data_IF_411166160539
#
_entry.id   IF_411166160539
#
_cell.length_a   1.000
_cell.length_b   1.000
_cell.length_c   1.000
_cell.angle_alpha   90.00
_cell.angle_beta   90.00
_cell.angle_gamma   90.00
#
_symmetry.space_group_name_H-M   'P 1'
#
loop_
_entity.id
_entity.type
_entity.pdbx_description
1 polymer ?
#
# COMPACT_ATOMS: atom_id res chain seq x y z
N UNK A 1 27.13 -53.32 -2.04
CA UNK A 1 26.87 -51.97 -3.03
C UNK A 1 26.12 -51.02 -2.23
N UNK A 2 24.72 -51.60 -3.13
CA UNK A 2 23.33 -50.60 -3.15
C UNK A 2 22.94 -49.94 -1.64
N UNK A 3 23.54 -50.36 -0.44
CA UNK A 3 23.17 -49.98 0.93
C UNK A 3 24.06 -48.51 1.14
N UNK A 4 25.28 -48.60 0.57
CA UNK A 4 26.54 -47.60 1.40
C UNK A 4 26.03 -45.69 0.29
N UNK A 5 25.65 -46.52 -0.72
CA UNK A 5 24.94 -45.61 -1.96
C UNK A 5 23.89 -44.61 -1.29
N UNK A 6 22.68 -45.41 -0.65
CA UNK A 6 21.25 -44.82 -0.90
C UNK A 6 21.81 -43.98 0.70
N UNK A 7 22.86 -44.62 2.05
CA UNK A 7 22.91 -43.97 3.03
C UNK A 7 23.73 -42.13 2.50
N UNK A 8 24.55 -42.65 1.83
CA UNK A 8 25.52 -41.19 1.12
C UNK A 8 23.93 -39.96 0.56
N UNK A 9 22.87 -40.77 -0.02
CA UNK A 9 21.86 -40.06 -1.16
C UNK A 9 21.45 -39.56 0.64
N UNK A 10 20.92 -40.14 1.47
CA UNK A 10 20.16 -39.63 2.71
C UNK A 10 20.93 -38.26 3.43
N UNK A 11 22.28 -38.68 3.67
CA UNK A 11 22.70 -37.50 4.23
C UNK A 11 23.31 -36.34 3.78
N UNK A 12 23.45 -36.52 1.91
CA UNK A 12 23.32 -35.23 0.70
C UNK A 12 22.30 -34.80 1.63
N UNK A 13 20.75 -35.73 1.15
CA UNK A 13 19.57 -34.48 1.25
C UNK A 13 19.48 -33.88 2.34
N UNK A 14 20.33 -34.68 3.96
CA UNK A 14 19.94 -33.88 5.28
C UNK A 14 20.73 -32.51 4.98
N UNK A 15 21.63 -32.79 4.25
CA UNK A 15 22.33 -31.77 4.59
C UNK A 15 21.65 -30.34 3.88
N UNK A 16 21.66 -30.60 2.75
CA UNK A 16 20.84 -29.62 2.09
C UNK A 16 19.76 -28.84 2.84
N UNK A 17 18.92 -29.52 3.44
CA UNK A 17 17.58 -29.14 4.12
C UNK A 17 18.39 -28.32 5.19
N UNK A 18 19.26 -29.00 6.00
CA UNK A 18 20.04 -28.03 6.92
C UNK A 18 20.64 -26.87 6.83
N UNK A 19 21.28 -26.66 5.41
CA UNK A 19 22.00 -25.42 4.67
C UNK A 19 20.65 -24.75 4.26
N UNK A 20 19.56 -25.32 3.75
CA UNK A 20 18.42 -23.93 3.48
C UNK A 20 17.84 -23.76 4.37
N UNK A 21 17.38 -24.49 5.59
CA UNK A 21 16.72 -24.10 7.14
C UNK A 21 17.94 -23.12 7.65
N UNK A 22 19.01 -23.43 7.66
CA UNK A 22 20.06 -21.90 8.17
C UNK A 22 19.89 -20.53 6.98
N UNK A 23 19.87 -21.11 5.80
CA UNK A 23 19.59 -19.73 4.99
C UNK A 23 18.48 -19.32 5.56
N UNK A 24 17.10 -20.00 5.40
CA UNK A 24 15.91 -19.71 5.61
C UNK A 24 15.55 -18.87 6.94
N UNK A 25 15.85 -19.16 8.36
CA UNK A 25 16.48 -18.71 9.76
C UNK A 25 16.91 -17.36 9.31
N UNK A 26 18.31 -17.25 9.08
CA UNK A 26 19.18 -16.01 8.71
C UNK A 26 17.80 -14.48 7.78
N UNK A 27 17.49 -15.27 6.75
CA UNK A 27 16.72 -14.45 5.98
C UNK A 27 15.65 -13.69 6.69
N UNK A 28 14.82 -14.72 7.57
CA UNK A 28 13.48 -14.35 8.27
C UNK A 28 13.86 -13.49 9.46
N UNK A 29 15.07 -13.42 9.97
CA UNK A 29 15.65 -12.58 10.80
C UNK A 29 15.99 -11.13 10.45
N UNK A 30 16.51 -11.06 9.06
CA UNK A 30 16.81 -9.68 8.50
C UNK A 30 15.42 -9.63 8.28
N UNK A 31 14.72 -9.81 7.45
CA UNK A 31 13.90 -9.09 7.56
C UNK A 31 12.61 -9.00 8.12
N UNK A 32 12.12 -9.48 8.99
CA UNK A 32 11.92 -8.80 10.30
C UNK A 32 12.17 -7.87 10.99
N UNK A 33 14.30 -7.65 10.91
CA UNK A 33 14.82 -6.50 11.56
C UNK A 33 14.50 -5.14 10.65
N UNK A 34 14.32 -5.69 9.26
CA UNK A 34 13.97 -4.47 8.31
C UNK A 34 12.39 -3.56 8.32
N UNK A 35 11.89 -4.99 8.48
CA UNK A 35 10.43 -4.33 9.08
C UNK A 35 10.46 -3.55 10.20
N UNK A 36 11.39 -4.22 11.06
CA UNK A 36 10.83 -3.27 12.22
C UNK A 36 11.39 -1.76 12.64
N UNK A 37 12.90 -1.43 11.48
CA UNK A 37 13.42 -0.62 11.52
C UNK A 37 13.02 0.55 10.36
N UNK A 38 12.08 -0.14 9.70
CA UNK A 38 11.08 0.85 8.28
C UNK A 38 10.29 1.34 9.66
N UNK A 39 9.18 0.60 10.36
CA UNK A 39 8.11 1.11 11.38
C UNK A 39 8.66 2.20 12.13
N UNK A 40 9.97 1.91 12.85
CA UNK A 40 10.49 2.98 13.54
C UNK A 40 11.29 4.25 12.83
N UNK A 41 11.47 3.82 11.64
CA UNK A 41 11.88 5.42 11.14
C UNK A 41 10.55 6.20 10.86
N UNK A 42 9.55 5.90 10.40
CA UNK A 42 8.04 6.17 10.54
C UNK A 42 7.41 6.52 11.55
N UNK A 43 8.03 6.33 12.65
CA UNK A 43 7.59 6.43 14.11
C UNK A 43 5.84 5.97 14.14
N UNK A 44 5.59 4.90 13.52
CA UNK A 44 5.15 3.71 13.72
C UNK A 44 4.27 3.19 15.02
N UNK A 45 3.88 3.23 15.50
CA UNK A 45 3.31 2.30 17.10
C UNK A 45 2.76 0.64 16.07
N UNK A 46 3.04 -0.10 16.69
CA UNK A 46 2.60 -1.80 16.38
C UNK A 46 3.36 -2.18 17.43
N UNK A 47 2.13 -3.82 17.97
CA UNK A 47 2.40 -4.39 19.19
C UNK A 47 3.05 -5.24 19.12
N UNK A 48 3.24 -6.17 17.97
CA UNK A 48 3.99 -7.34 17.68
C UNK A 48 4.31 -7.35 16.20
N UNK A 49 5.35 -7.69 15.57
CA UNK A 49 6.05 -8.78 15.00
C UNK A 49 6.35 -10.19 14.38
N UNK A 50 5.31 -10.54 14.12
CA UNK A 50 6.03 -12.56 14.22
C UNK A 50 5.95 -12.70 12.31
N UNK A 51 7.20 -13.41 12.22
CA UNK A 51 7.65 -13.86 11.45
C UNK A 51 7.24 -15.55 10.90
N UNK A 52 6.91 -15.79 10.37
CA UNK A 52 6.49 -17.68 9.74
C UNK A 52 6.49 -18.07 8.26
N UNK A 53 5.87 -18.92 8.02
CA UNK A 53 5.82 -19.61 6.70
C UNK A 53 6.87 -20.69 5.74
N UNK A 54 7.98 -20.97 6.36
CA UNK A 54 8.83 -22.10 6.54
C UNK A 54 8.10 -23.33 5.84
N UNK A 55 8.70 -23.48 4.95
CA UNK A 55 10.04 -23.35 4.33
C UNK A 55 9.77 -22.40 2.79
N UNK A 56 8.55 -22.40 1.97
CA UNK A 56 8.59 -21.79 0.85
C UNK A 56 8.24 -20.07 0.71
N UNK A 57 7.83 -19.71 2.18
CA UNK A 57 7.89 -18.07 1.95
C UNK A 57 8.23 -17.66 3.32
N UNK A 58 8.13 -16.02 3.18
CA UNK A 58 8.52 -15.61 4.78
C UNK A 58 7.04 -14.48 4.42
N UNK A 59 6.48 -14.81 5.94
CA UNK A 59 5.09 -14.42 5.92
C UNK A 59 5.00 -13.02 7.06
N UNK A 60 5.76 -11.38 7.33
CA UNK A 60 5.35 -11.73 8.79
C UNK A 60 4.08 -10.79 8.90
N UNK A 61 3.60 -10.54 10.30
CA UNK A 61 2.18 -10.13 10.74
C UNK A 61 2.36 -9.06 11.36
N UNK A 62 2.02 -8.43 11.77
CA UNK A 62 2.28 -7.28 12.14
C UNK A 62 0.80 -6.59 13.10
N UNK A 63 0.72 -6.98 14.21
CA UNK A 63 -0.72 -6.45 14.74
C UNK A 63 -0.79 -4.95 15.48
N UNK A 64 -2.08 -4.54 14.98
CA UNK A 64 -2.06 -3.12 16.05
C UNK A 64 -0.94 -1.89 15.14
N UNK A 65 -0.80 -2.00 13.69
CA UNK A 65 -0.02 -0.90 13.01
C UNK A 65 -0.72 -0.05 12.90
N UNK A 66 -0.38 1.44 13.61
CA UNK A 66 -0.54 2.36 13.49
C UNK A 66 0.17 3.37 13.21
N UNK A 67 -0.17 4.72 12.35
CA UNK A 67 0.85 5.54 11.46
C UNK A 67 0.12 6.86 12.58
N UNK A 68 0.91 7.45 12.89
CA UNK A 68 0.13 8.62 13.42
C UNK A 68 1.27 10.19 13.29
N UNK A 69 1.20 11.00 13.66
CA UNK A 69 1.92 12.07 13.19
C UNK A 69 1.78 13.06 11.80
N UNK A 70 0.72 12.74 11.12
CA UNK A 70 0.28 13.65 9.96
C UNK A 70 0.22 15.29 10.65
N UNK A 71 1.34 15.94 10.29
CA UNK A 71 1.38 17.34 10.65
C UNK A 71 0.22 18.40 10.22
N UNK A 72 -0.81 17.62 9.29
CA UNK A 72 -2.48 18.18 8.96
C UNK A 72 -3.08 17.57 9.89
N UNK A 73 -4.20 18.88 10.01
CA UNK A 73 -5.20 18.96 11.24
C UNK A 73 -6.70 17.75 10.73
N UNK A 74 -6.33 17.24 9.49
CA UNK A 74 -7.28 16.58 8.68
C UNK A 74 -6.74 15.08 9.02
N UNK A 75 -5.92 14.58 9.48
CA UNK A 75 -5.66 12.92 8.81
C UNK A 75 -4.67 13.18 10.78
N UNK A 76 -5.60 12.58 11.15
CA UNK A 76 -4.27 11.99 12.54
C UNK A 76 -3.99 10.77 12.41
N UNK A 77 -4.61 9.55 12.73
CA UNK A 77 -4.07 8.05 12.49
C UNK A 77 -4.25 7.77 11.27
N UNK A 78 -3.75 6.51 10.68
CA UNK A 78 -4.24 5.44 10.20
C UNK A 78 -3.69 4.39 10.74
N UNK A 79 -5.26 3.33 10.42
CA UNK A 79 -4.51 2.46 11.63
C UNK A 79 -4.70 1.21 10.72
N UNK A 80 -4.18 0.13 10.65
CA UNK A 80 -4.16 -0.95 9.81
C UNK A 80 -4.17 -2.39 10.72
N UNK A 81 -5.37 -2.98 10.32
CA UNK A 81 -5.84 -4.18 11.25
C UNK A 81 -5.18 -5.71 9.95
N UNK A 82 -4.62 -6.30 10.81
CA UNK A 82 -3.88 -7.58 10.50
C UNK A 82 -3.05 -7.46 9.46
N UNK A 83 -2.48 -6.53 9.65
CA UNK A 83 -1.40 -6.46 8.12
C UNK A 83 -0.38 -7.67 8.09
N UNK A 84 -0.46 -8.25 6.81
CA UNK A 84 0.64 -8.99 6.29
C UNK A 84 1.43 -9.02 5.48
N UNK A 85 2.78 -9.31 5.39
CA UNK A 85 3.71 -8.94 4.68
C UNK A 85 4.45 -10.46 3.98
N UNK A 86 4.12 -10.58 3.07
CA UNK A 86 4.52 -11.92 2.32
C UNK A 86 5.54 -11.61 1.58
N UNK A 87 6.78 -12.42 1.40
CA UNK A 87 8.12 -12.78 0.66
C UNK A 87 8.18 -14.24 0.12
N UNK A 88 8.72 -13.89 -0.83
CA UNK A 88 9.48 -15.40 -1.53
C UNK A 88 10.76 -15.31 -0.73
N UNK A 89 11.39 -16.23 -0.37
CA UNK A 89 12.90 -15.66 0.04
C UNK A 89 14.02 -16.23 -1.18
N UNK A 90 13.44 -16.30 -2.46
CA UNK A 90 14.15 -16.27 -3.36
C UNK A 90 14.01 -15.06 -4.26
N UNK A 91 13.04 -14.17 -3.89
CA UNK A 91 12.53 -12.83 -4.64
C UNK A 91 12.57 -12.05 -3.64
N UNK A 92 13.48 -11.52 -3.00
CA UNK A 92 13.49 -10.38 -1.81
C UNK A 92 13.35 -9.37 -2.21
N UNK A 93 12.86 -8.79 -3.37
CA UNK A 93 12.70 -7.87 -4.86
C UNK A 93 11.19 -7.21 -4.54
N UNK A 94 10.25 -8.66 -4.58
CA UNK A 94 9.15 -8.91 -4.19
C UNK A 94 8.43 -8.56 -3.25
N UNK A 95 7.19 -7.78 -2.72
CA UNK A 95 6.65 -7.98 -1.51
C UNK A 95 5.33 -7.99 -1.86
N UNK A 96 4.76 -8.77 -1.03
CA UNK A 96 2.68 -8.62 -0.87
C UNK A 96 2.63 -8.44 0.72
N UNK A 97 1.44 -7.23 0.07
CA UNK A 97 0.80 -6.46 1.43
C UNK A 97 -0.75 -7.18 1.76
N UNK A 98 -0.78 -7.46 2.33
CA UNK A 98 -2.62 -7.32 3.04
C UNK A 98 -3.02 -7.11 3.81
N UNK A 99 -4.25 -6.29 4.39
CA UNK A 99 -4.73 -6.13 5.68
C UNK A 99 -5.91 -6.08 5.27
N UNK A 100 -6.60 -6.58 6.58
CA UNK A 100 -8.18 -6.94 6.50
C UNK A 100 -9.35 -5.64 6.26
N UNK A 101 -8.17 -4.69 7.24
CA UNK A 101 -8.89 -3.22 7.18
C UNK A 101 -7.82 -1.95 7.31
N UNK A 102 -8.17 -0.78 6.56
CA UNK A 102 -7.47 0.24 6.84
C UNK A 102 -8.36 1.67 7.50
N UNK A 103 -8.37 1.99 8.58
CA UNK A 103 -9.03 3.08 8.75
C UNK A 103 -8.03 4.36 8.95
N UNK A 104 -8.80 5.43 8.55
CA UNK A 104 -8.04 6.72 8.47
C UNK A 104 -8.91 7.77 9.47
N UNK A 105 -8.31 8.34 10.22
CA UNK A 105 -9.27 9.01 12.21
C UNK A 105 -9.28 10.39 11.31
N UNK A 106 -10.13 11.42 11.78
CA UNK A 106 -10.35 12.87 11.40
C UNK A 106 -9.79 13.35 12.94
N UNK A 107 -8.73 13.95 12.58
CA UNK A 107 -8.05 15.00 14.01
C UNK A 107 -7.66 14.35 15.23
N UNK A 108 -7.14 14.58 16.22
CA UNK A 108 -6.18 14.27 17.24
C UNK A 108 -6.98 13.36 18.23
N UNK A 109 -8.36 14.01 18.30
CA UNK A 109 -9.18 13.14 19.33
C UNK A 109 -10.18 13.03 18.59
N UNK A 110 -10.45 12.61 17.29
CA UNK A 110 -11.56 12.10 16.71
C UNK A 110 -12.09 10.43 17.00
N UNK A 111 -13.09 9.95 17.18
CA UNK A 111 -13.28 8.46 17.19
C UNK A 111 -13.87 8.00 14.93
N UNK A 112 -13.77 9.31 14.31
CA UNK A 112 -14.31 9.53 13.42
C UNK A 112 -14.04 9.11 12.25
N UNK A 113 -14.03 8.19 11.32
CA UNK A 113 -13.15 7.50 10.25
C UNK A 113 -13.52 8.45 8.83
N UNK A 114 -12.56 8.92 8.29
CA UNK A 114 -12.85 9.34 6.87
C UNK A 114 -12.75 8.66 6.01
N UNK A 115 -11.79 7.64 6.01
CA UNK A 115 -12.25 6.58 5.29
C UNK A 115 -12.05 4.97 5.50
N UNK A 116 -12.13 3.76 4.99
CA UNK A 116 -12.37 2.29 5.96
C UNK A 116 -12.09 1.77 4.42
N UNK A 117 -11.09 1.49 4.20
CA UNK A 117 -10.52 0.01 2.94
C UNK A 117 -10.58 -0.82 3.71
N UNK A 118 -11.28 -2.04 3.01
CA UNK A 118 -11.37 -3.33 3.31
C UNK A 118 -10.75 -4.42 2.29
N UNK A 119 -10.23 -5.13 2.59
CA UNK A 119 -9.62 -6.52 2.05
C UNK A 119 -8.26 -5.62 0.89
N UNK A 120 -7.42 -4.99 1.68
CA UNK A 120 -6.47 -3.81 0.89
C UNK A 120 -5.55 -4.92 0.93
N UNK A 121 -5.10 -5.50 -0.79
CA UNK A 121 -3.78 -6.12 -0.68
C UNK A 121 -3.04 -5.31 -1.89
N UNK A 122 -1.68 -5.56 -1.51
CA UNK A 122 -0.88 -4.49 -2.55
C UNK A 122 0.34 -5.67 -2.64
N UNK A 123 1.29 -5.55 -3.98
CA UNK A 123 2.20 -6.08 -4.83
C UNK A 123 3.40 -4.56 -4.73
N UNK A 124 4.44 -4.90 -4.10
CA UNK A 124 5.56 -4.02 -3.94
C UNK A 124 6.85 -4.40 -4.36
N UNK A 125 7.13 -3.99 -5.67
CA UNK A 125 8.45 -4.25 -6.49
C UNK A 125 9.68 -3.67 -5.95
N UNK A 126 10.91 -3.76 -5.15
CA UNK A 126 11.51 -3.02 -4.89
C UNK A 126 13.44 -3.19 -6.06
N UNK A 127 13.59 -1.91 -6.25
CA UNK A 127 14.88 -2.11 -6.89
C UNK A 127 16.01 -1.36 -6.86
N UNK A 128 16.90 -1.88 -5.96
CA UNK A 128 18.43 -1.09 -5.12
C UNK A 128 17.45 -0.26 -4.12
N UNK A 129 16.44 -0.80 -3.32
CA UNK A 129 16.20 -0.25 -2.20
C UNK A 129 14.91 0.73 -2.48
N UNK A 130 14.50 1.22 -3.52
CA UNK A 130 13.77 1.83 -3.95
C UNK A 130 12.13 0.93 -4.75
N UNK A 131 11.01 2.21 -4.44
CA UNK A 131 9.63 1.27 -4.94
C UNK A 131 9.89 1.46 -6.45
N UNK A 132 10.01 0.44 -7.41
CA UNK A 132 9.95 0.36 -8.87
C UNK A 132 8.16 0.44 -9.22
N UNK A 133 7.66 -0.26 -8.53
CA UNK A 133 6.10 -0.92 -8.63
C UNK A 133 5.28 -0.90 -7.64
N UNK A 134 4.45 -0.09 -7.24
CA UNK A 134 3.01 -0.70 -6.88
C UNK A 134 2.01 -0.95 -7.25
N UNK A 135 1.34 -2.10 -6.72
CA UNK A 135 -0.24 -2.05 -7.44
C UNK A 135 -0.93 -2.57 -6.15
N UNK A 136 -2.04 -1.75 -5.32
CA UNK A 136 -2.85 -1.77 -4.42
C UNK A 136 -4.16 -1.98 -5.01
N UNK A 137 -4.84 -2.97 -4.63
CA UNK A 137 -6.58 -3.35 -4.57
C UNK A 137 -6.98 -3.39 -3.71
N UNK A 138 -7.98 -2.82 -3.31
CA UNK A 138 -9.41 -2.77 -2.45
C UNK A 138 -10.95 -3.40 -2.88
N UNK A 139 -11.27 -4.11 -2.09
CA UNK A 139 -13.02 -4.28 -2.72
C UNK A 139 -13.56 -3.46 -2.43
N UNK A 140 -13.27 -2.88 -1.26
CA UNK A 140 -14.60 -1.69 -0.82
C UNK A 140 -13.39 -0.35 0.03
N UNK A 141 -14.21 0.55 0.08
CA UNK A 141 -13.49 2.28 0.62
C UNK A 141 -14.69 2.55 0.98
N UNK A 142 -15.04 3.14 2.19
CA UNK A 142 -16.03 3.75 2.17
C UNK A 142 -15.50 5.13 3.01
N UNK A 143 -15.88 6.27 2.35
CA UNK A 143 -15.52 7.54 2.09
C UNK A 143 -16.89 8.51 3.39
N UNK A 144 -16.13 8.83 4.43
CA UNK A 144 -17.02 9.64 5.75
C UNK A 144 -16.67 11.32 5.66
N UNK A 145 -17.00 11.67 5.83
CA UNK A 145 -16.56 13.83 6.54
C UNK A 145 -17.78 14.06 7.40
N UNK A 146 -17.23 14.25 8.51
CA UNK A 146 -18.12 14.06 9.71
C UNK A 146 -18.92 12.99 10.02
N UNK A 147 -20.34 13.05 10.49
CA UNK A 147 -21.36 12.22 10.32
C UNK A 147 -22.03 11.78 9.24
N UNK A 148 -21.43 12.07 7.67
CA UNK A 148 -21.76 12.28 6.44
C UNK A 148 -21.10 11.16 5.80
N UNK A 149 -21.87 9.96 4.90
CA UNK A 149 -21.45 9.12 4.36
C UNK A 149 -21.28 9.41 2.70
N UNK A 150 -20.01 9.78 2.49
CA UNK A 150 -20.16 10.60 1.01
C UNK A 150 -20.14 10.12 0.29
N UNK A 151 -19.57 8.30 0.55
CA UNK A 151 -20.02 7.38 -0.70
C UNK A 151 -18.95 6.08 -0.24
N UNK A 152 -19.32 5.16 -1.17
CA UNK A 152 -18.95 3.78 -1.77
C UNK A 152 -18.24 3.45 -2.29
N UNK A 153 -17.30 3.19 -2.38
CA UNK A 153 -16.19 2.73 -3.40
C UNK A 153 -16.07 1.70 -3.17
N UNK A 154 -16.11 0.85 -4.94
CA UNK A 154 -16.06 -0.70 -5.13
C UNK A 154 -14.94 -0.26 -5.65
N UNK A 155 -13.88 -1.75 -6.36
CA UNK A 155 -12.93 -1.98 -7.07
C UNK A 155 -12.10 -1.24 -7.18
N UNK A 156 -11.57 -0.62 -6.24
CA UNK A 156 -10.51 0.56 -6.20
C UNK A 156 -8.94 -0.17 -6.62
N UNK A 157 -8.20 0.07 -7.78
CA UNK A 157 -7.05 -0.15 -8.11
C UNK A 157 -6.20 1.01 -8.01
N UNK A 158 -4.85 0.93 -7.40
CA UNK A 158 -3.60 1.84 -7.92
C UNK A 158 -2.64 1.01 -7.99
N UNK A 159 -2.30 1.76 -9.40
CA UNK A 159 -0.87 1.34 -10.06
C UNK A 159 -0.02 2.75 -10.16
N UNK A 160 1.25 2.20 -9.20
CA UNK A 160 2.51 3.24 -9.74
C UNK A 160 3.66 2.80 -10.13
N UNK A 161 4.17 2.96 -11.38
CA UNK A 161 5.53 2.44 -11.90
C UNK A 161 6.62 3.73 -11.98
N UNK A 162 8.05 3.67 -11.68
CA UNK A 162 8.58 4.34 -11.74
C UNK A 162 9.27 3.70 -12.92
N UNK A 163 9.73 5.05 -13.62
CA UNK A 163 10.23 4.79 -15.30
C UNK A 163 11.64 4.80 -15.05
N UNK A 164 12.79 4.74 -16.64
CA UNK A 164 13.52 5.25 -16.26
C UNK A 164 14.13 6.83 -16.22
N UNK A 165 13.19 7.71 -16.14
CA UNK A 165 13.29 9.05 -16.03
C UNK A 165 13.30 9.28 -14.88
N UNK A 166 13.28 8.52 -13.77
CA UNK A 166 12.64 9.03 -12.50
C UNK A 166 11.46 9.87 -12.24
N UNK A 167 10.26 9.13 -13.27
CA UNK A 167 9.19 9.48 -13.29
C UNK A 167 7.93 8.54 -12.51
N UNK A 168 7.73 9.00 -11.57
CA UNK A 168 6.20 8.29 -11.56
C UNK A 168 5.12 7.78 -11.93
N UNK A 169 4.83 7.07 -12.85
CA UNK A 169 3.04 7.07 -13.39
C UNK A 169 2.02 6.47 -12.12
N UNK A 170 1.31 6.95 -12.14
CA UNK A 170 0.46 7.04 -10.87
C UNK A 170 -0.99 6.60 -11.96
N UNK A 171 -1.50 5.81 -11.94
CA UNK A 171 -3.06 5.49 -12.26
C UNK A 171 -3.83 4.61 -11.27
N UNK A 172 -4.96 5.32 -10.87
CA UNK A 172 -6.00 5.13 -10.24
C UNK A 172 -7.01 4.78 -10.93
N UNK A 173 -8.23 3.61 -10.35
CA UNK A 173 -9.44 3.54 -10.68
C UNK A 173 -10.31 2.79 -9.70
N UNK A 174 -11.14 3.90 -9.97
CA UNK A 174 -12.55 3.22 -8.58
C UNK A 174 -14.15 2.90 -9.15
N UNK A 175 -15.05 2.48 -8.65
CA UNK A 175 -16.37 2.32 -8.86
C UNK A 175 -17.28 2.78 -7.94
N UNK A 176 -17.47 4.14 -7.83
CA UNK A 176 -18.26 4.88 -6.59
C UNK A 176 -19.65 4.28 -7.23
N UNK A 177 -20.65 3.22 -6.31
CA UNK A 177 -21.98 3.33 -6.60
C UNK A 177 -22.61 4.49 -5.80
N UNK A 178 -22.39 5.19 -4.50
CA UNK A 178 -23.53 6.16 -4.21
C UNK A 178 -22.84 7.37 -3.78
N UNK A 179 -22.06 7.83 -4.93
CA UNK A 179 -21.11 8.99 -4.84
C UNK A 179 -22.36 10.05 -4.15
N UNK A 180 -22.38 11.35 -3.15
CA UNK A 180 -23.23 11.67 -2.72
C UNK A 180 -24.50 11.56 -2.54
N UNK A 181 -24.86 10.92 -1.85
CA UNK A 181 -26.20 10.08 -1.42
C UNK A 181 -27.00 9.66 -3.00
N UNK A 182 -26.39 9.33 -3.77
CA UNK A 182 -27.23 8.72 -5.16
C UNK A 182 -27.73 9.36 -6.39
N UNK A 183 -27.14 11.19 -6.02
CA UNK A 183 -27.50 11.95 -7.29
C UNK A 183 -26.89 11.53 -8.53
N UNK A 184 -25.95 10.98 -8.36
CA UNK A 184 -24.81 10.29 -9.60
C UNK A 184 -25.12 9.12 -10.38
N UNK A 185 -25.44 8.19 -9.36
CA UNK A 185 -25.78 7.21 -9.95
C UNK A 185 -24.37 6.24 -9.60
N UNK A 186 -24.05 5.06 -10.79
CA UNK A 186 -23.05 4.21 -10.60
C UNK A 186 -21.82 5.07 -11.56
N UNK A 187 -20.58 5.71 -10.76
CA UNK A 187 -19.54 6.54 -11.47
C UNK A 187 -18.56 5.66 -11.24
N UNK A 188 -17.38 6.12 -12.63
CA UNK A 188 -16.21 5.56 -12.38
C UNK A 188 -15.22 6.89 -12.24
N UNK A 189 -14.79 6.62 -11.02
CA UNK A 189 -13.18 7.70 -10.81
C UNK A 189 -12.43 7.30 -11.26
N UNK A 190 -11.31 7.63 -11.95
CA UNK A 190 -10.09 7.94 -12.42
C UNK A 190 -9.32 8.93 -12.16
N UNK A 191 -7.60 8.42 -11.75
CA UNK A 191 -6.82 9.65 -11.90
C UNK A 191 -5.73 9.04 -12.37
N UNK A 192 -5.18 9.59 -13.00
CA UNK A 192 -3.84 9.18 -14.06
C UNK A 192 -2.75 10.81 -14.68
N UNK A 193 -1.69 9.97 -13.88
CA UNK A 193 -0.83 11.27 -14.61
C UNK A 193 0.83 10.75 -14.27
N UNK A 194 1.68 11.52 -13.72
CA UNK A 194 2.76 11.80 -13.73
C UNK A 194 3.44 12.77 -12.48
N UNK A 195 4.40 11.89 -11.68
CA UNK A 195 5.12 13.01 -10.49
C UNK A 195 6.22 12.70 -10.92
N UNK A 196 7.35 13.69 -10.64
CA UNK A 196 8.57 13.23 -10.97
C UNK A 196 9.02 13.43 -9.48
N UNK A 197 9.75 12.33 -9.14
CA UNK A 197 10.62 11.45 -8.07
C UNK A 197 11.53 12.64 -7.29
N UNK A 198 12.34 13.61 -8.00
CA UNK A 198 13.20 14.49 -8.05
C UNK A 198 12.83 15.72 -7.31
N UNK A 199 11.71 15.94 -8.06
CA UNK A 199 11.34 17.61 -7.79
C UNK A 199 10.34 17.77 -7.22
N UNK A 200 9.28 16.16 -6.68
CA UNK A 200 7.90 16.09 -6.20
C UNK A 200 6.97 16.97 -7.29
N UNK A 201 7.37 17.36 -8.43
CA UNK A 201 6.11 18.03 -9.35
C UNK A 201 5.45 17.01 -9.96
N UNK A 202 4.24 17.41 -10.36
CA UNK A 202 3.66 16.49 -11.37
C UNK A 202 1.85 16.92 -11.50
N UNK A 203 1.77 16.36 -12.84
CA UNK A 203 0.20 16.68 -12.79
C UNK A 203 -0.50 15.43 -13.06
N UNK A 204 -1.16 15.23 -12.09
CA UNK A 204 -2.79 14.26 -12.58
C UNK A 204 -3.93 14.86 -12.91
N UNK A 205 -4.72 14.46 -13.94
CA UNK A 205 -6.08 14.09 -14.26
C UNK A 205 -7.10 13.69 -13.25
N UNK A 206 -8.03 13.97 -13.02
CA UNK A 206 -9.08 13.25 -12.60
C UNK A 206 -10.13 13.38 -13.52
N UNK A 207 -10.71 11.97 -13.14
CA UNK A 207 -11.99 12.23 -14.33
C UNK A 207 -12.92 11.47 -13.39
N UNK A 208 -14.47 11.87 -13.22
CA UNK A 208 -15.37 11.62 -12.75
C UNK A 208 -16.62 10.82 -13.96
N UNK A 209 -16.48 9.90 -14.62
CA UNK A 209 -17.37 9.28 -15.45
C UNK A 209 -18.83 8.73 -15.21
N UNK A 210 -20.01 8.83 -15.76
CA UNK A 210 -21.12 8.16 -15.24
C UNK A 210 -20.77 6.99 -15.83
N UNK A 211 -21.13 6.17 -15.45
CA UNK A 211 -20.16 4.30 -15.53
C UNK A 211 -21.49 3.89 -17.21
N UNK A 212 -22.73 3.99 -17.10
CA UNK A 212 -23.37 3.24 -17.64
C UNK A 212 -22.93 4.46 -19.09
N UNK A 213 -23.11 5.81 -19.30
CA UNK A 213 -23.34 6.45 -20.68
C UNK A 213 -21.64 6.85 -20.93
N UNK A 214 -21.06 6.46 -20.40
CA UNK A 214 -19.52 6.81 -20.70
C UNK A 214 -19.48 8.38 -20.44
N UNK A 215 -19.98 9.64 -20.09
CA UNK A 215 -20.60 10.79 -20.22
C UNK A 215 -19.82 11.36 -18.64
N UNK A 216 -18.86 12.20 -19.22
CA UNK A 216 -17.95 12.75 -18.10
C UNK A 216 -18.55 13.72 -17.21
N UNK A 217 -18.71 13.54 -16.02
CA UNK A 217 -19.29 14.70 -14.98
C UNK A 217 -18.44 15.32 -14.48
N UNK A 218 -16.86 15.07 -14.38
CA UNK A 218 -16.04 16.11 -14.36
C UNK A 218 -15.13 15.56 -14.60
N UNK A 219 -14.11 16.50 -14.92
CA UNK A 219 -12.84 16.88 -15.46
C UNK A 219 -12.22 17.72 -15.21
N UNK A 220 -10.94 17.53 -14.11
CA UNK A 220 -9.81 19.12 -13.73
C UNK A 220 -8.44 17.97 -13.23
N UNK A 221 -7.69 18.84 -13.64
CA UNK A 221 -6.40 18.75 -13.60
C UNK A 221 -5.65 18.96 -11.90
N UNK A 222 -5.32 17.86 -10.93
CA UNK A 222 -4.82 18.00 -9.98
C UNK A 222 -3.53 18.87 -9.99
N UNK A 223 -2.38 19.52 -9.93
CA UNK A 223 -0.99 19.76 -9.86
C UNK A 223 -0.28 19.71 -8.73
N UNK A 224 0.77 19.30 -9.02
CA UNK A 224 1.83 18.88 -7.67
C UNK A 224 2.76 19.95 -8.01
N UNK A 225 3.03 20.73 -7.06
CA UNK A 225 3.99 21.78 -6.77
C UNK A 225 5.40 21.93 -5.59
N UNK A 226 6.47 21.60 -5.71
CA UNK A 226 7.51 21.12 -4.65
C UNK A 226 6.32 20.46 -3.27
N UNK A 227 5.61 18.90 -4.22
CA UNK A 227 5.17 18.49 -2.95
C UNK A 227 3.60 19.14 -2.63
N UNK A 228 3.30 20.19 -3.00
CA UNK A 228 1.82 20.36 -2.79
C UNK A 228 0.98 20.29 -3.72
N UNK A 229 -0.17 19.74 -3.02
CA UNK A 229 -1.39 19.32 -4.52
C UNK A 229 -2.32 20.74 -4.24
N UNK A 230 -2.60 20.64 -5.14
CA UNK A 230 -3.81 21.54 -6.11
C UNK A 230 -4.76 20.88 -6.68
N UNK A 231 -6.05 21.30 -6.36
CA UNK A 231 -7.21 21.09 -7.67
C UNK A 231 -7.65 22.36 -8.03
N UNK A 232 -7.96 22.49 -8.72
CA UNK A 232 -8.11 23.81 -9.90
C UNK A 232 -7.45 25.39 -9.26
N UNK A 233 -5.88 25.34 -8.49
CA UNK A 233 -5.04 26.35 -8.06
C UNK A 233 -5.72 26.45 -6.63
N UNK A 234 -6.84 25.89 -5.61
CA UNK A 234 -7.27 25.44 -4.17
C UNK A 234 -6.56 24.61 -3.62
N UNK A 235 -5.64 24.50 -3.04
CA UNK A 235 -4.31 23.61 -2.12
C UNK A 235 -5.05 22.55 -1.79
N UNK A 236 -4.69 21.82 -1.69
CA UNK A 236 -5.59 20.47 -1.14
C UNK A 236 -4.49 19.64 -0.38
N UNK A 237 -3.61 19.26 -0.17
CA UNK A 237 -2.65 18.84 0.81
C UNK A 237 -0.76 18.64 0.22
N UNK A 238 0.02 19.26 1.18
CA UNK A 238 1.59 19.01 1.11
C UNK A 238 2.10 17.34 1.01
N UNK A 239 2.41 17.06 -0.19
CA UNK A 239 3.16 15.64 -0.39
C UNK A 239 4.04 15.28 1.11
N UNK A 240 4.68 16.37 1.19
CA UNK A 240 5.83 16.26 2.81
C UNK A 240 5.22 15.74 3.51
N UNK A 241 3.81 16.10 4.11
CA UNK A 241 3.45 15.42 5.27
C UNK A 241 3.24 14.17 5.40
N UNK A 242 3.28 13.50 3.87
CA UNK A 242 3.41 11.91 3.70
C UNK A 242 4.77 11.62 3.51
N UNK A 243 5.52 11.12 4.49
CA UNK A 243 6.76 10.89 4.77
C UNK A 243 7.02 9.23 4.33
N UNK A 244 6.55 9.02 3.06
CA UNK A 244 6.53 8.39 2.16
C UNK A 244 7.35 8.03 1.11
N UNK A 245 7.96 9.77 0.81
CA UNK A 245 8.97 9.83 -0.43
C UNK A 245 10.32 10.42 0.18
#
# INVERSE_FOLDING_TARGET
MKSVYFKRIIFFIFAVLLIYSAYWLFISVQFKTQIKNNLDYINSNYSNIKVSGYPYRMSALINDLSLSNFENNFLSNINFYDVRIDMNPFQIDTLYLRSNQVEGLEGANSTESLFNFKNLQGKIVLSEGMIIKLLLISDYLDLNYHDYNIGKISQTVMKINLDNQSIYQINFSAIANDLLNSYLGKTKISLNGEISSITNDGVLQIDIIENENQNKLFSAPLTINNGKVSLLFVPLLDLKDLSFF
#
